data_IF_611885986004
#
_entry.id   IF_611885986004
#
_cell.length_a   1.000
_cell.length_b   1.000
_cell.length_c   1.000
_cell.angle_alpha   90.00
_cell.angle_beta   90.00
_cell.angle_gamma   90.00
#
_symmetry.space_group_name_H-M   'P 1'
#
loop_
_entity.id
_entity.type
_entity.pdbx_description
1 polymer ?
#
# COMPACT_ATOMS: atom_id res chain seq x y z
N UNK A 1 34.26 13.54 52.58
CA UNK A 1 35.32 13.96 51.47
C UNK A 1 35.32 13.03 50.33
N UNK A 2 35.18 13.17 49.31
CA UNK A 2 35.49 12.88 48.13
C UNK A 2 33.93 11.94 47.40
N UNK A 3 33.19 12.56 46.24
CA UNK A 3 33.64 12.99 45.00
C UNK A 3 33.90 11.34 44.41
N UNK A 4 34.15 11.37 43.10
CA UNK A 4 33.00 11.40 42.26
C UNK A 4 32.99 9.94 41.51
N UNK A 5 32.72 9.57 40.00
CA UNK A 5 32.26 10.01 38.94
C UNK A 5 31.20 9.86 38.43
N UNK A 6 30.38 10.71 37.14
CA UNK A 6 29.16 10.83 36.39
C UNK A 6 29.59 9.94 35.22
N UNK A 7 29.19 8.95 34.73
CA UNK A 7 29.19 8.86 33.10
C UNK A 7 27.91 8.91 32.74
N UNK A 8 28.36 10.32 31.81
CA UNK A 8 27.44 10.90 30.54
C UNK A 8 26.89 10.01 29.49
N UNK A 9 25.72 9.60 29.61
CA UNK A 9 25.10 9.23 28.37
C UNK A 9 24.32 9.81 27.49
N UNK A 10 24.66 10.24 26.98
CA UNK A 10 23.37 11.36 26.16
C UNK A 10 22.74 10.34 25.20
N UNK A 11 21.69 10.52 25.91
CA UNK A 11 20.68 10.36 25.15
C UNK A 11 20.26 11.23 24.34
N UNK A 12 19.68 11.14 22.85
CA UNK A 12 19.39 11.97 21.67
C UNK A 12 18.53 13.25 22.85
N UNK A 13 18.66 14.33 22.51
CA UNK A 13 17.76 15.75 23.01
C UNK A 13 16.65 15.51 22.03
N UNK A 14 16.13 14.99 21.93
CA UNK A 14 14.85 14.84 21.03
C UNK A 14 13.85 15.93 21.52
N UNK A 15 13.54 17.31 21.07
CA UNK A 15 12.61 18.41 21.81
C UNK A 15 11.30 18.14 20.96
N UNK A 16 10.16 18.71 21.98
CA UNK A 16 8.34 18.64 20.98
C UNK A 16 8.47 19.85 21.02
N UNK A 17 7.02 20.14 20.42
CA UNK A 17 6.26 22.08 20.65
C UNK A 17 5.32 21.38 21.87
N UNK A 18 4.94 22.52 22.86
CA UNK A 18 4.26 22.06 23.89
C UNK A 18 2.53 22.49 22.92
N UNK A 19 1.84 21.83 23.16
CA UNK A 19 0.48 21.36 22.15
C UNK A 19 -0.39 22.64 22.41
N UNK A 20 -0.16 23.65 23.85
CA UNK A 20 -0.96 24.69 24.09
C UNK A 20 -0.41 26.02 23.30
N UNK A 21 0.80 26.13 24.27
CA UNK A 21 1.52 27.51 24.31
C UNK A 21 2.69 27.35 22.92
N UNK A 22 3.08 26.07 22.47
CA UNK A 22 4.14 26.15 21.16
C UNK A 22 5.47 26.32 21.70
N UNK A 23 5.86 26.43 23.12
CA UNK A 23 7.47 26.50 23.27
C UNK A 23 7.59 25.15 23.13
N UNK A 24 9.29 25.33 22.97
CA UNK A 24 10.15 23.86 22.53
C UNK A 24 10.49 23.57 24.08
N UNK A 25 10.29 21.86 24.57
CA UNK A 25 10.12 21.36 25.36
C UNK A 25 11.12 20.31 25.35
N UNK A 26 11.92 19.51 26.11
CA UNK A 26 11.99 18.59 25.81
C UNK A 26 10.92 17.44 25.72
N UNK A 27 11.24 15.80 24.97
CA UNK A 27 10.13 14.86 24.68
C UNK A 27 9.41 14.23 25.68
N UNK A 28 10.38 14.04 26.69
CA UNK A 28 10.46 13.66 28.25
C UNK A 28 9.81 14.67 29.22
N UNK A 29 9.20 15.61 28.77
CA UNK A 29 8.39 16.40 29.57
C UNK A 29 6.72 16.05 29.30
N UNK A 30 6.14 15.68 30.50
CA UNK A 30 5.50 15.51 31.39
C UNK A 30 4.26 16.90 31.36
N UNK A 31 4.65 18.25 31.77
CA UNK A 31 3.95 19.23 31.90
C UNK A 31 5.24 20.25 31.21
N UNK A 32 4.67 21.24 30.56
CA UNK A 32 5.23 22.36 30.35
C UNK A 32 5.48 23.55 31.05
N UNK A 33 7.00 24.07 31.36
CA UNK A 33 7.65 24.82 32.42
C UNK A 33 6.84 26.58 31.88
N UNK A 34 6.37 26.19 30.69
CA UNK A 34 5.93 27.42 30.26
C UNK A 34 4.40 27.88 30.69
N UNK A 35 3.57 27.15 30.17
CA UNK A 35 1.91 27.13 30.38
C UNK A 35 1.19 25.99 31.87
N UNK A 36 2.27 25.30 31.64
CA UNK A 36 2.07 24.57 33.23
C UNK A 36 0.56 23.24 32.50
N UNK A 37 0.79 22.92 31.00
CA UNK A 37 -0.54 21.94 30.56
C UNK A 37 0.56 20.94 30.37
N UNK A 38 -0.16 19.55 31.15
CA UNK A 38 -0.27 18.05 30.77
C UNK A 38 0.25 18.04 29.44
N UNK A 39 1.75 17.63 29.44
CA UNK A 39 1.98 16.77 28.04
C UNK A 39 1.65 15.30 27.79
N UNK A 40 0.33 15.12 27.15
CA UNK A 40 0.36 13.24 26.89
C UNK A 40 1.30 12.51 26.44
N UNK A 41 2.07 11.89 26.70
CA UNK A 41 3.40 11.32 26.32
C UNK A 41 3.23 10.28 25.53
N UNK A 42 3.29 10.59 23.94
CA UNK A 42 2.69 8.88 23.26
C UNK A 42 3.77 8.17 23.65
N UNK A 43 3.22 7.70 24.55
CA UNK A 43 4.19 5.92 24.99
C UNK A 43 4.25 4.93 23.39
N UNK A 44 5.82 4.85 23.97
CA UNK A 44 6.48 3.86 22.55
C UNK A 44 5.95 2.44 22.45
N UNK A 45 5.21 2.40 23.67
CA UNK A 45 4.27 0.96 23.91
C UNK A 45 2.90 1.13 22.70
N UNK A 46 2.56 2.13 22.91
CA UNK A 46 1.03 2.20 21.69
C UNK A 46 1.56 1.85 20.21
N UNK A 47 3.27 3.05 19.65
CA UNK A 47 3.57 2.29 18.59
C UNK A 47 4.27 0.93 18.45
N UNK A 48 4.50 0.33 19.24
CA UNK A 48 5.04 -1.09 19.40
C UNK A 48 3.72 -1.71 19.11
N UNK A 49 2.60 -1.84 19.47
CA UNK A 49 1.63 -2.67 19.33
C UNK A 49 0.60 -2.06 18.28
N UNK A 50 0.84 -0.93 17.96
CA UNK A 50 0.16 -0.91 16.32
C UNK A 50 0.78 -1.30 14.83
N UNK A 51 2.04 -1.66 15.55
CA UNK A 51 3.17 -1.73 14.41
C UNK A 51 2.95 -3.61 14.64
N UNK A 52 2.78 -3.82 15.98
CA UNK A 52 2.74 -5.36 15.59
C UNK A 52 1.21 -6.32 15.14
N UNK A 53 -0.12 -5.61 15.74
CA UNK A 53 -0.99 -5.45 14.85
C UNK A 53 -1.63 -5.87 13.68
N UNK A 54 -0.50 -4.63 12.82
CA UNK A 54 -0.37 -4.36 11.29
C UNK A 54 0.64 -5.18 10.41
N UNK A 55 1.55 -6.35 11.82
CA UNK A 55 3.13 -6.58 11.39
C UNK A 55 3.52 -7.73 10.14
N UNK A 56 2.19 -9.15 10.38
CA UNK A 56 2.44 -10.28 10.11
C UNK A 56 1.76 -10.43 8.71
N UNK A 57 0.07 -10.63 8.73
CA UNK A 57 -0.25 -10.56 7.34
C UNK A 57 -0.69 -9.77 6.59
N UNK A 58 -0.43 -8.52 6.91
CA UNK A 58 -0.33 -7.21 5.69
C UNK A 58 0.59 -7.41 4.57
N UNK A 59 2.02 -7.94 5.32
CA UNK A 59 3.06 -8.18 4.26
C UNK A 59 2.88 -9.69 3.86
N UNK A 60 2.14 -10.68 4.37
CA UNK A 60 1.97 -11.86 3.63
C UNK A 60 0.94 -11.81 2.58
N UNK A 61 -0.05 -10.98 2.75
CA UNK A 61 -1.10 -11.05 1.67
C UNK A 61 -0.03 -10.18 1.04
N UNK A 62 0.48 -9.07 1.09
CA UNK A 62 1.47 -8.71 0.08
C UNK A 62 2.05 -9.28 -1.13
N UNK A 63 2.76 -10.02 -0.13
CA UNK A 63 3.88 -11.02 -0.89
C UNK A 63 2.88 -12.14 -1.69
N UNK A 64 2.25 -12.79 -1.70
CA UNK A 64 1.17 -13.69 -1.75
C UNK A 64 0.49 -13.10 -2.85
N UNK A 65 -0.30 -11.65 -3.12
CA UNK A 65 -0.48 -10.35 -4.30
C UNK A 65 1.22 -10.85 -5.26
N UNK A 66 2.01 -10.46 -4.76
CA UNK A 66 3.34 -10.38 -5.76
C UNK A 66 3.51 -11.23 -6.19
N UNK A 67 3.75 -12.40 -5.69
CA UNK A 67 3.74 -13.94 -6.22
C UNK A 67 2.85 -14.39 -7.34
N UNK A 68 1.46 -13.78 -7.14
CA UNK A 68 0.25 -14.19 -7.81
C UNK A 68 0.36 -13.53 -9.35
N UNK A 69 0.88 -11.90 -9.22
CA UNK A 69 0.63 -10.87 -10.30
C UNK A 69 2.07 -11.34 -10.86
N UNK A 70 2.70 -11.55 -10.04
CA UNK A 70 4.07 -11.76 -11.26
C UNK A 70 4.26 -12.48 -11.97
N UNK A 71 4.21 -13.85 -12.31
CA UNK A 71 3.69 -14.37 -13.38
C UNK A 71 3.00 -13.96 -14.22
N UNK A 72 1.36 -13.83 -14.28
CA UNK A 72 0.63 -12.97 -14.50
C UNK A 72 0.98 -11.95 -15.96
N UNK A 73 2.31 -11.00 -14.67
CA UNK A 73 2.43 -9.93 -15.77
C UNK A 73 3.60 -10.34 -16.52
N UNK A 74 4.36 -11.44 -16.49
CA UNK A 74 5.15 -11.98 -17.45
C UNK A 74 4.89 -12.87 -18.54
N UNK A 75 3.41 -12.95 -18.08
CA UNK A 75 2.66 -13.95 -19.56
C UNK A 75 2.52 -13.24 -20.91
N UNK A 76 2.35 -12.19 -20.75
CA UNK A 76 1.81 -11.33 -21.70
C UNK A 76 3.55 -10.92 -22.39
N UNK A 77 4.43 -10.55 -21.88
CA UNK A 77 5.47 -10.65 -22.94
C UNK A 77 6.18 -11.51 -22.96
N UNK A 78 6.40 -12.83 -22.00
CA UNK A 78 6.38 -13.95 -22.85
C UNK A 78 5.97 -14.69 -23.84
N UNK A 79 4.48 -14.46 -23.86
CA UNK A 79 4.03 -14.07 -24.99
C UNK A 79 4.53 -14.02 -26.61
N UNK A 80 4.09 -12.86 -26.03
CA UNK A 80 4.76 -11.78 -27.30
C UNK A 80 6.17 -12.09 -27.64
N UNK A 81 7.17 -12.50 -26.92
CA UNK A 81 8.60 -12.82 -27.27
C UNK A 81 8.47 -14.01 -27.80
N UNK A 82 7.59 -15.23 -27.89
CA UNK A 82 7.66 -16.73 -28.59
C UNK A 82 7.49 -16.45 -29.62
N UNK A 83 5.96 -15.18 -29.56
CA UNK A 83 5.85 -15.03 -31.36
C UNK A 83 6.10 -14.97 -32.05
N UNK A 84 7.25 -13.63 -31.37
CA UNK A 84 7.82 -12.90 -32.25
C UNK A 84 9.27 -13.34 -32.71
N UNK A 85 9.69 -14.59 -31.96
CA UNK A 85 10.61 -15.87 -32.56
C UNK A 85 10.24 -16.71 -33.62
N UNK A 86 8.76 -16.64 -33.31
CA UNK A 86 8.13 -18.07 -34.61
C UNK A 86 7.72 -17.31 -35.57
N UNK A 87 8.80 -16.29 -36.31
CA UNK A 87 8.52 -15.57 -37.23
C UNK A 87 7.28 -14.92 -37.79
N UNK A 88 6.27 -14.80 -36.57
CA UNK A 88 4.65 -14.60 -37.12
C UNK A 88 4.52 -12.86 -36.39
N UNK A 89 5.84 -12.63 -36.17
CA UNK A 89 5.90 -11.24 -35.53
C UNK A 89 5.05 -10.22 -36.45
N UNK A 90 4.66 -10.54 -37.29
CA UNK A 90 4.53 -8.79 -38.37
C UNK A 90 3.04 -8.66 -38.64
N UNK A 91 2.12 -9.38 -38.21
CA UNK A 91 0.85 -9.34 -38.47
C UNK A 91 -0.23 -9.18 -37.01
N UNK A 92 0.74 -8.55 -36.17
CA UNK A 92 0.05 -8.22 -35.11
C UNK A 92 -0.46 -6.77 -35.21
N UNK A 93 -1.74 -5.95 -34.89
CA UNK A 93 -2.36 -5.17 -35.04
C UNK A 93 -1.29 -4.13 -34.15
N UNK A 94 -0.57 -2.89 -34.63
CA UNK A 94 -0.69 -2.14 -33.34
C UNK A 94 -1.47 -1.71 -32.60
N UNK A 95 -2.74 -1.89 -32.98
CA UNK A 95 -3.78 -1.47 -31.66
C UNK A 95 -4.10 -2.66 -30.95
N UNK A 96 -3.73 -3.97 -31.08
CA UNK A 96 -4.17 -4.30 -29.67
C UNK A 96 -2.70 -4.15 -28.70
N UNK A 97 -1.64 -4.11 -29.06
CA UNK A 97 -0.68 -3.75 -27.99
C UNK A 97 -1.09 -2.06 -27.55
N UNK A 98 -1.34 -1.31 -28.28
CA UNK A 98 -1.76 0.26 -27.59
C UNK A 98 -3.04 0.22 -26.83
N UNK A 99 -3.55 -1.08 -27.29
CA UNK A 99 -5.01 -1.10 -26.31
C UNK A 99 -4.74 -1.81 -25.26
N UNK A 100 -4.10 -2.41 -24.47
CA UNK A 100 -3.13 -3.18 -23.46
C UNK A 100 -2.56 -2.38 -22.94
N UNK A 101 -1.95 -1.39 -23.34
CA UNK A 101 -0.97 -0.40 -22.85
C UNK A 101 -2.03 0.88 -22.40
N UNK A 102 -2.79 0.83 -22.87
CA UNK A 102 -3.97 2.26 -22.83
C UNK A 102 -5.04 1.84 -21.26
N UNK A 103 -4.90 0.41 -21.68
CA UNK A 103 -6.31 0.19 -20.57
C UNK A 103 -5.27 -0.55 -19.25
N UNK A 104 -4.14 -0.92 -19.67
CA UNK A 104 -3.50 -0.74 -18.18
C UNK A 104 -3.25 0.39 -17.38
N UNK A 105 -2.64 1.12 -18.00
CA UNK A 105 -2.49 3.11 -17.77
C UNK A 105 -3.92 3.37 -17.33
N UNK A 106 -4.75 3.42 -17.78
CA UNK A 106 -5.84 4.16 -17.29
C UNK A 106 -6.53 3.29 -16.34
N UNK A 107 -6.55 2.00 -16.29
CA UNK A 107 -6.83 0.93 -14.71
C UNK A 107 -6.04 1.91 -13.92
N UNK A 108 -4.25 2.10 -13.81
CA UNK A 108 -3.98 2.31 -12.98
C UNK A 108 -4.24 3.40 -12.40
N UNK A 109 -4.20 4.46 -13.29
CA UNK A 109 -4.81 5.98 -13.11
C UNK A 109 -6.20 5.93 -12.23
N UNK A 110 -7.04 5.07 -12.89
CA UNK A 110 -8.42 5.05 -12.31
C UNK A 110 -8.26 4.55 -10.36
N UNK A 111 -7.32 3.91 -9.99
CA UNK A 111 -7.13 3.63 -8.87
C UNK A 111 -6.38 4.71 -7.77
N UNK A 112 -5.71 5.20 -8.61
CA UNK A 112 -5.01 6.20 -7.78
C UNK A 112 -5.39 7.74 -7.57
N UNK A 113 -6.42 8.16 -8.38
CA UNK A 113 -6.95 9.18 -8.70
C UNK A 113 -8.41 8.77 -7.59
N UNK A 114 -9.09 7.93 -7.80
CA UNK A 114 -10.22 7.98 -7.34
C UNK A 114 -10.37 7.59 -5.45
N UNK A 115 -9.60 7.37 -5.09
CA UNK A 115 -9.26 7.03 -3.78
C UNK A 115 -9.79 5.69 -3.12
N UNK A 116 -9.89 5.78 -1.43
CA UNK A 116 -10.53 4.44 -1.32
C UNK A 116 -12.07 3.79 -1.48
N UNK A 117 -12.87 4.78 -1.83
CA UNK A 117 -14.37 4.52 -2.34
C UNK A 117 -14.28 4.39 -3.78
N UNK A 118 -13.30 4.46 -4.49
CA UNK A 118 -12.92 4.18 -5.74
C UNK A 118 -12.65 2.70 -6.37
N UNK A 119 -11.81 2.13 -5.53
CA UNK A 119 -11.11 0.98 -5.57
C UNK A 119 -12.20 -0.18 -5.30
N UNK A 120 -13.30 0.11 -4.11
CA UNK A 120 -13.72 -0.60 -3.64
C UNK A 120 -15.14 -0.71 -4.94
N UNK A 121 -15.65 0.06 -5.39
CA UNK A 121 -16.69 0.16 -6.65
C UNK A 121 -15.96 -0.26 -7.92
N UNK A 122 -14.86 -0.03 -8.05
CA UNK A 122 -14.41 -0.77 -9.22
C UNK A 122 -14.44 -2.64 -9.07
N UNK A 123 -13.73 -2.79 -8.11
CA UNK A 123 -14.23 -4.25 -7.49
C UNK A 123 -15.47 -5.10 -7.44
N UNK A 124 -16.15 -3.74 -7.06
CA UNK A 124 -18.05 -4.29 -7.05
C UNK A 124 -18.25 -4.30 -8.69
N UNK A 125 -17.82 -3.43 -9.52
CA UNK A 125 -18.42 -3.89 -11.28
C UNK A 125 -17.72 -4.46 -11.70
N UNK A 126 -16.92 -5.07 -11.68
CA UNK A 126 -15.60 -6.42 -12.18
C UNK A 126 -16.37 -7.32 -11.43
N UNK A 127 -16.55 -7.59 -9.79
CA UNK A 127 -17.25 -8.75 -9.89
C UNK A 127 -18.57 -9.31 -10.33
N UNK A 128 -19.11 -7.92 -10.34
CA UNK A 128 -21.08 -8.13 -10.77
C UNK A 128 -20.92 -8.47 -12.39
N UNK A 129 -19.96 -8.07 -13.57
CA UNK A 129 -19.67 -8.07 -14.88
C UNK A 129 -19.39 -9.38 -14.78
N UNK A 130 -17.88 -10.04 -14.06
CA UNK A 130 -17.79 -11.39 -13.86
C UNK A 130 -18.70 -12.20 -13.20
N UNK A 131 -19.55 -12.23 -12.82
CA UNK A 131 -20.73 -13.24 -11.99
C UNK A 131 -21.90 -12.61 -13.40
N UNK A 132 -22.04 -11.90 -13.60
CA UNK A 132 -22.77 -11.86 -14.91
C UNK A 132 -22.81 -12.69 -16.06
N UNK A 133 -21.27 -12.42 -16.85
CA UNK A 133 -20.98 -13.28 -17.63
C UNK A 133 -20.67 -14.53 -17.43
N UNK A 134 -20.69 -15.13 -16.01
CA UNK A 134 -20.52 -16.89 -15.42
C UNK A 134 -22.22 -17.34 -15.64
N UNK A 135 -23.31 -16.63 -15.49
CA UNK A 135 -24.49 -16.56 -15.40
C UNK A 135 -25.04 -16.47 -17.15
N UNK A 136 -24.68 -15.69 -17.51
CA UNK A 136 -24.91 -15.63 -19.03
C UNK A 136 -23.91 -17.08 -19.92
N UNK A 137 -22.91 -17.31 -19.32
CA UNK A 137 -22.17 -18.92 -19.75
C UNK A 137 -22.88 -19.89 -19.33
N UNK A 138 -23.85 -20.11 -18.14
CA UNK A 138 -24.54 -21.11 -17.82
C UNK A 138 -25.47 -20.98 -18.34
N UNK A 139 -26.25 -20.02 -18.73
CA UNK A 139 -27.63 -20.30 -19.68
C UNK A 139 -27.55 -20.77 -20.79
N UNK A 140 -26.41 -20.13 -21.63
CA UNK A 140 -25.97 -20.98 -22.82
C UNK A 140 -25.58 -21.87 -22.96
N UNK A 141 -24.91 -22.80 -21.75
CA UNK A 141 -24.92 -24.01 -21.41
C UNK A 141 -26.16 -24.87 -21.11
N UNK A 142 -26.52 -24.43 -20.41
CA UNK A 142 -28.39 -25.08 -19.92
C UNK A 142 -28.90 -24.92 -21.17
N UNK A 143 -28.92 -24.35 -22.15
CA UNK A 143 -29.76 -23.83 -23.82
C UNK A 143 -31.16 -23.32 -23.01
N UNK A 144 -30.97 -22.03 -22.45
CA UNK A 144 -31.75 -21.03 -21.90
C UNK A 144 -31.81 -19.99 -22.62
#
# INVERSE_FOLDING_TARGET
MSETTKTVESTDSTTKFCRDCGEQIQEAAEICPNCGIRQEGVSTAVTERLTDQYSVAVWAVSVVAAALSFPIGLVVPGYLYLKASNGTGIEQSGWETWTAVLLGVIGIAAVELGGKRAAKLLWGVVGALFGLGILAGIAVLVGV
#
